data_IF_022178917609
#
_entry.id   IF_022178917609
#
_cell.length_a   1.000
_cell.length_b   1.000
_cell.length_c   1.000
_cell.angle_alpha   90.00
_cell.angle_beta   90.00
_cell.angle_gamma   90.00
#
_symmetry.space_group_name_H-M   'P 1'
#
loop_
_entity.id
_entity.type
_entity.pdbx_description
1 polymer ?
#
# COMPACT_ATOMS: atom_id res chain seq x y z
N UNK A 1 -17.31 -2.50 1.38
CA UNK A 1 -16.82 -2.37 0.32
C UNK A 1 -15.14 -2.96 0.72
N UNK A 2 -14.97 -4.03 0.30
CA UNK A 2 -13.75 -4.70 1.18
C UNK A 2 -12.16 -3.82 0.71
N UNK A 3 -11.58 -3.68 1.79
CA UNK A 3 -10.68 -2.82 1.63
C UNK A 3 -9.69 -2.88 0.58
N UNK A 4 -9.40 -4.50 0.62
CA UNK A 4 -8.34 -5.17 -0.40
C UNK A 4 -8.65 -5.28 -1.40
N UNK A 5 -9.49 -5.06 -1.81
CA UNK A 5 -9.93 -4.94 -3.19
C UNK A 5 -9.78 -3.09 -3.94
N UNK A 6 -10.14 -2.21 -2.63
CA UNK A 6 -9.43 -0.99 -3.18
C UNK A 6 -7.62 -0.87 -3.27
N UNK A 7 -7.11 -1.24 -2.33
CA UNK A 7 -5.68 -1.47 -2.25
C UNK A 7 -5.07 -2.86 -2.71
N UNK A 8 -5.08 -3.62 -3.89
CA UNK A 8 -4.80 -4.90 -4.19
C UNK A 8 -3.01 -4.72 -4.05
N UNK A 9 -2.52 -5.93 -3.50
CA UNK A 9 -1.17 -6.44 -3.23
C UNK A 9 -0.80 -6.09 -4.29
N UNK A 10 0.45 -5.68 -4.21
CA UNK A 10 1.49 -4.88 -5.32
C UNK A 10 1.24 -3.59 -6.04
N UNK A 11 0.38 -2.80 -4.99
CA UNK A 11 0.17 -1.83 -5.71
C UNK A 11 1.38 -0.77 -5.10
N UNK A 12 1.42 0.37 -5.23
CA UNK A 12 2.51 1.42 -4.82
C UNK A 12 1.71 2.83 -4.49
N UNK A 13 2.47 2.82 -3.34
CA UNK A 13 1.80 4.49 -2.57
C UNK A 13 3.07 5.53 -2.59
N UNK A 14 2.37 6.35 -3.19
CA UNK A 14 2.99 7.62 -2.86
C UNK A 14 3.01 8.71 -1.80
N UNK A 15 4.03 8.96 -1.01
CA UNK A 15 4.37 9.90 -0.13
C UNK A 15 5.81 10.88 0.13
N UNK A 16 5.15 11.87 -0.13
CA UNK A 16 6.20 12.94 -0.35
C UNK A 16 7.32 12.37 -1.42
N UNK A 17 6.88 11.73 -2.43
CA UNK A 17 7.59 11.60 -3.50
C UNK A 17 8.32 10.41 -3.54
N UNK A 18 8.68 9.45 -1.91
CA UNK A 18 8.95 7.99 -2.14
C UNK A 18 7.61 6.78 -2.12
N UNK A 19 8.26 5.72 -3.09
CA UNK A 19 7.32 4.73 -3.69
C UNK A 19 7.52 3.85 -2.51
N UNK A 20 6.47 3.33 -2.16
CA UNK A 20 6.37 1.97 -0.93
C UNK A 20 5.19 1.07 -1.78
N UNK A 21 5.86 -0.57 -1.50
CA UNK A 21 4.93 -1.53 -1.99
C UNK A 21 4.23 -1.77 -1.16
N UNK A 22 2.63 -1.91 -1.37
CA UNK A 22 1.70 -2.28 -0.74
C UNK A 22 1.71 -3.80 -0.67
N UNK A 23 1.55 -3.72 0.70
CA UNK A 23 0.93 -5.56 1.09
C UNK A 23 0.56 -5.49 2.04
N UNK A 24 -0.78 -7.12 1.76
CA UNK A 24 -1.51 -6.76 3.47
C UNK A 24 -0.84 -7.63 4.67
N UNK A 25 -1.30 -6.81 5.85
CA UNK A 25 -0.67 -6.79 7.11
C UNK A 25 -1.02 -8.51 7.62
N UNK A 26 -0.86 -9.64 7.62
CA UNK A 26 -1.09 -10.65 7.54
C UNK A 26 -2.02 -11.03 9.18
N UNK A 27 -1.60 -10.39 10.07
CA UNK A 27 -2.36 -10.41 11.25
C UNK A 27 -3.66 -9.21 11.07
N UNK A 28 -3.92 -8.68 10.19
CA UNK A 28 -4.96 -8.32 9.99
C UNK A 28 -5.17 -6.75 10.31
N UNK A 29 -6.23 -6.05 9.72
CA UNK A 29 -6.69 -4.35 9.59
C UNK A 29 -5.73 -3.62 9.15
N UNK A 30 -4.83 -3.60 8.47
CA UNK A 30 -3.43 -2.80 8.15
C UNK A 30 -3.28 -3.30 6.64
N UNK A 31 -2.79 -1.72 6.18
CA UNK A 31 -1.68 -2.41 5.15
C UNK A 31 -0.44 -1.64 5.27
N UNK A 32 0.84 -2.74 4.64
CA UNK A 32 2.07 -2.53 5.15
C UNK A 32 2.56 -1.79 3.70
N UNK A 33 2.99 -0.46 4.13
CA UNK A 33 3.70 0.34 3.32
C UNK A 33 5.42 -0.80 3.20
N UNK A 34 6.03 -1.50 2.38
CA UNK A 34 7.56 -1.38 2.62
C UNK A 34 8.95 -0.91 1.57
N UNK A 35 9.63 -0.57 1.83
CA UNK A 35 10.47 0.38 0.90
C UNK A 35 10.77 -0.32 0.09
N UNK A 36 10.87 -0.37 -1.24
CA UNK A 36 11.17 -0.66 -2.77
C UNK A 36 12.59 -1.06 -2.60
N UNK A 37 13.43 0.01 -2.18
CA UNK A 37 14.72 -0.11 -2.29
C UNK A 37 15.50 -1.72 -1.44
N UNK A 38 14.92 -2.37 -0.50
CA UNK A 38 15.62 -2.90 0.49
C UNK A 38 14.22 -4.24 1.02
N UNK A 39 12.74 -3.75 0.46
CA UNK A 39 11.67 -4.40 1.24
C UNK A 39 11.64 -4.52 2.29
N UNK A 40 12.07 -3.19 3.82
CA UNK A 40 11.69 -3.42 4.71
C UNK A 40 10.30 -2.78 4.89
N UNK A 41 9.78 -3.36 5.72
CA UNK A 41 8.04 -2.31 6.80
C UNK A 41 9.02 -1.30 7.05
N UNK A 42 8.17 -0.09 6.41
CA UNK A 42 7.82 1.33 7.01
C UNK A 42 7.46 1.65 8.10
N UNK A 43 5.86 1.00 7.41
CA UNK A 43 4.94 1.31 8.39
C UNK A 43 3.46 0.85 7.89
N UNK A 44 2.58 0.53 8.93
CA UNK A 44 1.46 0.03 8.65
C UNK A 44 0.23 1.25 8.69
N UNK A 45 -0.44 1.07 7.96
CA UNK A 45 -1.38 2.02 7.86
C UNK A 45 -3.06 1.45 8.11
N UNK A 46 -3.96 1.93 8.81
CA UNK A 46 -5.22 1.62 8.46
C UNK A 46 -5.60 1.79 7.05
N UNK A 47 -6.57 0.90 6.54
CA UNK A 47 -7.24 1.38 5.16
C UNK A 47 -7.65 2.85 5.03
N UNK A 48 -8.41 3.11 5.90
CA UNK A 48 -9.00 4.42 6.19
C UNK A 48 -8.37 5.64 6.27
N UNK A 49 -7.03 5.39 6.50
CA UNK A 49 -6.12 6.71 5.99
C UNK A 49 -5.18 6.82 5.10
N UNK A 50 -5.38 5.65 4.67
CA UNK A 50 -4.62 6.11 3.01
C UNK A 50 -4.77 7.26 2.41
N UNK A 51 -6.16 7.55 1.90
CA UNK A 51 -6.44 8.93 1.56
C UNK A 51 -6.35 10.50 2.00
N UNK A 52 -5.59 9.83 3.62
CA UNK A 52 -4.96 11.10 4.05
C UNK A 52 -3.38 10.95 4.38
N UNK A 53 -2.72 9.97 4.39
CA UNK A 53 -1.62 9.67 4.31
C UNK A 53 -0.71 9.51 2.94
N UNK A 54 -1.53 8.92 1.94
CA UNK A 54 -0.84 8.87 0.99
C UNK A 54 -0.84 9.85 -0.55
N UNK A 55 -0.33 10.37 -1.32
CA UNK A 55 -0.64 11.28 -2.17
C UNK A 55 -0.96 10.54 -3.75
N UNK A 56 -0.75 9.28 -3.62
CA UNK A 56 -1.74 8.94 -4.65
C UNK A 56 -1.19 6.83 -4.95
N UNK A 57 -2.26 6.50 -5.05
CA UNK A 57 -2.21 5.35 -5.18
C UNK A 57 -1.72 4.38 -7.05
N UNK A 58 -0.80 3.68 -7.36
CA UNK A 58 -1.04 2.93 -8.53
C UNK A 58 -1.17 1.66 -8.52
N UNK A 59 -2.55 0.92 -8.81
CA UNK A 59 -2.34 -0.50 -9.13
C UNK A 59 -1.89 -1.16 -10.07
N UNK A 60 -1.47 -2.45 -9.67
CA UNK A 60 -0.96 -3.16 -10.59
C UNK A 60 -1.40 -3.46 -11.82
N UNK A 61 -0.28 -3.66 -12.72
CA UNK A 61 -1.19 -4.13 -13.94
C UNK A 61 -1.49 -5.31 -14.05
N UNK A 62 -2.98 -5.67 -14.65
CA UNK A 62 -3.28 -6.56 -14.83
C UNK A 62 -3.06 -7.35 -16.37
N UNK A 63 -1.62 -8.18 -16.03
CA UNK A 63 -1.91 -8.46 -17.21
C UNK A 63 -2.98 -9.59 -17.47
N UNK A 64 -3.66 -9.63 -18.50
CA UNK A 64 -4.52 -10.62 -19.30
C UNK A 64 -3.80 -11.67 -20.11
#
# INVERSE_FOLDING_TARGET
MNWRDVYPEGSTAMIDGERFEVRHNPHGLGIDLHRRSDGTLAVTIAPDYVPVIVDGIKYPEVTA
#
